data_IF_082111466214
#
_entry.id   IF_082111466214
#
_cell.length_a   1.000
_cell.length_b   1.000
_cell.length_c   1.000
_cell.angle_alpha   90.00
_cell.angle_beta   90.00
_cell.angle_gamma   90.00
#
_symmetry.space_group_name_H-M   'P 1'
#
loop_
_entity.id
_entity.type
_entity.pdbx_description
1 polymer ?
#
# COMPACT_ATOMS: atom_id res chain seq x y z
N UNK A 1 -59.11 -27.18 25.06
CA UNK A 1 -58.33 -26.67 23.75
C UNK A 1 -56.73 -26.25 24.50
N UNK A 2 -55.79 -27.09 23.89
CA UNK A 2 -54.21 -26.42 24.18
C UNK A 2 -53.66 -25.73 22.65
N UNK A 3 -52.90 -24.80 23.45
CA UNK A 3 -52.38 -23.92 22.29
C UNK A 3 -51.20 -24.90 22.44
N UNK A 4 -50.89 -24.49 20.94
CA UNK A 4 -48.98 -24.53 20.29
C UNK A 4 -48.96 -23.38 19.87
N UNK A 5 -48.05 -22.21 20.32
CA UNK A 5 -47.24 -21.31 19.29
C UNK A 5 -46.02 -21.58 19.54
N UNK A 6 -46.38 -21.72 17.63
CA UNK A 6 -44.74 -22.62 16.99
C UNK A 6 -43.98 -21.08 17.03
N UNK A 7 -42.92 -20.72 17.75
CA UNK A 7 -41.83 -19.83 18.10
C UNK A 7 -40.67 -20.31 16.56
N UNK A 8 -41.06 -19.67 15.39
CA UNK A 8 -39.74 -19.67 14.49
C UNK A 8 -38.86 -18.88 14.92
N UNK A 9 -37.64 -19.60 15.31
CA UNK A 9 -36.56 -19.23 16.06
C UNK A 9 -35.21 -19.03 14.40
N UNK A 10 -35.79 -17.69 13.34
CA UNK A 10 -34.54 -17.87 12.54
C UNK A 10 -33.43 -17.03 12.89
N UNK A 11 -32.45 -18.09 13.39
CA UNK A 11 -30.69 -18.18 13.36
C UNK A 11 -31.00 -17.45 12.61
N UNK A 12 -30.55 -15.79 12.25
CA UNK A 12 -29.68 -14.96 11.51
C UNK A 12 -28.23 -15.23 11.99
N UNK A 13 -27.61 -16.20 11.04
CA UNK A 13 -26.39 -16.48 11.13
C UNK A 13 -25.48 -15.61 10.20
N UNK A 14 -25.26 -14.73 10.33
CA UNK A 14 -24.13 -13.39 10.12
C UNK A 14 -23.02 -14.30 9.61
N UNK A 15 -22.78 -14.59 8.61
CA UNK A 15 -21.46 -15.03 7.83
C UNK A 15 -20.85 -13.96 8.09
N UNK A 16 -20.24 -13.50 8.68
CA UNK A 16 -18.68 -12.97 8.85
C UNK A 16 -17.89 -12.89 7.81
N UNK A 17 -18.40 -12.33 6.43
CA UNK A 17 -17.45 -12.29 5.36
C UNK A 17 -16.41 -11.85 5.32
N UNK A 18 -15.28 -12.21 6.72
CA UNK A 18 -14.04 -11.49 6.42
C UNK A 18 -12.81 -12.17 5.02
N UNK A 19 -13.20 -12.11 4.04
CA UNK A 19 -12.74 -11.89 2.49
C UNK A 19 -10.95 -11.77 3.07
N UNK A 20 -10.63 -12.45 3.57
CA UNK A 20 -9.04 -12.70 4.30
C UNK A 20 -7.89 -12.46 3.45
N UNK A 21 -8.11 -12.74 2.23
CA UNK A 21 -7.26 -12.90 1.14
C UNK A 21 -7.67 -11.95 -0.29
N UNK A 22 -6.29 -10.98 -0.25
CA UNK A 22 -6.45 -10.11 -1.55
C UNK A 22 -5.92 -10.33 -2.67
N UNK A 23 -6.56 -10.05 -3.66
CA UNK A 23 -5.39 -9.72 -5.04
C UNK A 23 -4.79 -8.31 -4.62
N UNK A 24 -3.46 -8.48 -4.70
CA UNK A 24 -3.07 -6.76 -4.32
C UNK A 24 -2.05 -6.51 -5.63
N UNK A 25 -1.63 -7.29 -6.31
CA UNK A 25 -0.65 -6.49 -7.62
C UNK A 25 -0.42 -7.85 -8.39
N UNK A 26 -0.99 -7.38 -10.11
CA UNK A 26 -0.54 -8.46 -10.87
C UNK A 26 0.61 -7.98 -12.10
N UNK A 27 1.16 -8.93 -12.64
CA UNK A 27 2.25 -8.46 -13.36
C UNK A 27 2.42 -9.36 -14.87
N UNK A 28 1.01 -9.30 -16.01
CA UNK A 28 0.89 -9.93 -17.00
C UNK A 28 1.91 -10.34 -17.94
N UNK A 29 3.11 -9.36 -18.29
CA UNK A 29 3.44 -9.14 -19.11
C UNK A 29 5.10 -9.27 -18.96
N UNK A 30 5.55 -9.75 -18.12
CA UNK A 30 6.57 -10.35 -18.29
C UNK A 30 8.19 -10.34 -19.41
N UNK A 31 9.43 -9.82 -19.18
CA UNK A 31 10.48 -10.02 -20.08
C UNK A 31 10.58 -11.99 -20.50
N UNK A 32 11.27 -12.04 -21.68
CA UNK A 32 11.40 -13.33 -21.85
C UNK A 32 11.87 -13.91 -21.34
N UNK A 33 11.72 -15.00 -20.89
CA UNK A 33 12.24 -16.51 -19.99
C UNK A 33 11.71 -15.87 -18.29
N UNK A 34 11.12 -14.94 -17.81
CA UNK A 34 10.50 -14.69 -16.57
C UNK A 34 9.41 -15.05 -16.28
N UNK A 35 8.26 -15.45 -15.55
CA UNK A 35 7.02 -15.74 -15.40
C UNK A 35 6.40 -14.53 -15.10
N UNK A 36 4.87 -14.54 -15.37
CA UNK A 36 3.54 -13.84 -15.07
C UNK A 36 3.71 -14.26 -13.20
N UNK A 37 2.82 -12.86 -12.95
CA UNK A 37 2.77 -13.25 -11.35
C UNK A 37 1.74 -12.44 -11.19
N UNK A 38 0.93 -13.27 -10.08
CA UNK A 38 0.15 -12.48 -9.38
C UNK A 38 0.56 -12.57 -7.59
N UNK A 39 0.33 -11.38 -7.02
CA UNK A 39 0.13 -11.07 -5.84
C UNK A 39 -0.54 -11.03 -5.15
N UNK A 40 -0.91 -11.75 -3.76
CA UNK A 40 -1.71 -11.89 -2.84
C UNK A 40 -1.51 -11.29 -1.49
N UNK A 41 -2.33 -10.59 -0.79
CA UNK A 41 -2.41 -10.00 0.67
C UNK A 41 -2.96 -10.76 1.86
N UNK A 42 -2.47 -10.77 2.98
CA UNK A 42 -3.25 -11.71 3.85
C UNK A 42 -3.17 -10.63 5.05
N UNK A 43 -4.88 -9.76 5.02
CA UNK A 43 -5.37 -9.15 5.72
C UNK A 43 -5.08 -9.39 7.28
N UNK A 44 -5.48 -10.62 7.67
CA UNK A 44 -5.34 -11.04 8.55
C UNK A 44 -4.26 -11.03 9.89
N UNK A 45 -4.54 -10.67 11.20
CA UNK A 45 -2.91 -11.25 12.05
C UNK A 45 -3.18 -12.58 12.16
N UNK A 46 -3.36 -13.49 11.50
CA UNK A 46 -3.40 -15.09 11.56
C UNK A 46 -2.47 -15.62 10.44
N UNK A 47 -2.12 -16.97 10.54
CA UNK A 47 -1.16 -17.53 9.13
C UNK A 47 -2.45 -18.19 8.21
N UNK A 48 -2.49 -18.31 6.96
CA UNK A 48 -3.18 -18.11 6.11
C UNK A 48 -2.62 -19.64 5.89
N UNK A 49 -3.47 -20.72 5.18
CA UNK A 49 -3.16 -21.87 4.43
C UNK A 49 -4.19 -21.58 3.15
N UNK A 50 -2.66 -21.41 2.39
CA UNK A 50 -2.94 -21.29 0.45
C UNK A 50 -3.31 -22.57 -0.05
N UNK A 51 -2.95 -23.81 0.49
CA UNK A 51 -3.47 -25.25 0.00
C UNK A 51 -4.93 -25.67 -0.75
N UNK A 52 -5.89 -24.42 0.21
CA UNK A 52 -6.96 -24.56 0.37
C UNK A 52 -7.41 -23.46 -0.82
N UNK A 53 -6.84 -22.66 -1.50
CA UNK A 53 -7.05 -21.67 -2.21
C UNK A 53 -6.12 -21.71 -3.67
N UNK A 54 -7.32 -21.38 -4.74
CA UNK A 54 -6.39 -21.72 -6.00
C UNK A 54 -6.89 -19.96 -7.03
N UNK A 55 -5.57 -19.72 -8.12
CA UNK A 55 -6.16 -18.75 -8.81
C UNK A 55 -6.54 -19.16 -9.95
N UNK A 56 -7.31 -18.40 -10.95
CA UNK A 56 -7.31 -19.13 -12.23
C UNK A 56 -7.57 -17.91 -13.16
N UNK A 57 -7.74 -17.45 -14.28
CA UNK A 57 -7.62 -16.72 -15.51
C UNK A 57 -9.31 -17.05 -15.65
N UNK A 58 -10.12 -15.92 -16.69
CA UNK A 58 -11.18 -16.13 -16.92
C UNK A 58 -11.40 -17.74 -18.18
N UNK A 59 -10.55 -18.40 -18.46
CA UNK A 59 -10.52 -19.81 -19.07
C UNK A 59 -10.35 -20.66 -18.09
N UNK A 60 -10.23 -20.31 -16.71
CA UNK A 60 -9.78 -21.92 -15.48
C UNK A 60 -8.67 -22.24 -15.99
N UNK A 61 -7.98 -21.77 -16.07
CA UNK A 61 -6.27 -21.82 -16.62
C UNK A 61 -5.58 -21.46 -15.08
N UNK A 62 -5.10 -22.66 -14.39
CA UNK A 62 -4.58 -22.07 -12.45
C UNK A 62 -3.20 -21.57 -12.85
N UNK A 63 -3.08 -20.43 -11.97
CA UNK A 63 -2.02 -19.86 -11.54
C UNK A 63 -1.89 -20.59 -9.96
N UNK A 64 -0.27 -20.83 -10.36
CA UNK A 64 0.56 -21.55 -8.58
C UNK A 64 0.66 -21.08 -7.84
N UNK A 65 0.37 -20.91 -6.60
CA UNK A 65 1.40 -20.08 -5.10
C UNK A 65 2.74 -20.83 -5.39
N UNK A 66 3.56 -19.71 -5.22
CA UNK A 66 5.29 -20.35 -4.62
C UNK A 66 5.47 -21.09 -3.49
N UNK A 67 4.55 -20.94 -2.36
CA UNK A 67 4.29 -21.03 -1.44
C UNK A 67 3.02 -21.87 -0.57
N UNK A 68 2.72 -22.55 0.15
CA UNK A 68 1.56 -22.95 0.32
C UNK A 68 1.14 -22.05 1.90
N UNK A 69 1.94 -21.33 2.46
CA UNK A 69 2.09 -21.08 3.99
C UNK A 69 2.33 -18.89 3.53
N UNK A 70 0.76 -18.49 3.89
CA UNK A 70 0.79 -17.40 4.02
C UNK A 70 0.71 -16.65 5.59
N UNK A 71 1.81 -15.49 5.45
CA UNK A 71 1.68 -14.98 6.87
C UNK A 71 1.19 -14.02 7.16
N UNK A 72 1.18 -13.61 8.68
CA UNK A 72 -0.03 -12.60 8.50
C UNK A 72 0.73 -11.55 8.13
N UNK A 73 -0.35 -10.36 7.51
CA UNK A 73 -0.40 -9.52 7.32
C UNK A 73 1.24 -8.89 6.19
N UNK A 74 0.93 -10.35 5.18
CA UNK A 74 2.54 -10.38 4.60
C UNK A 74 1.69 -10.69 2.79
N UNK A 75 2.66 -10.51 1.66
CA UNK A 75 2.23 -11.26 0.45
C UNK A 75 2.96 -12.66 0.37
N UNK A 76 2.59 -12.90 -1.30
CA UNK A 76 2.89 -14.20 -1.31
C UNK A 76 2.66 -14.43 -2.77
N UNK A 77 3.20 -14.89 -3.90
CA UNK A 77 3.51 -14.84 -4.57
C UNK A 77 2.63 -15.93 -5.76
N UNK A 78 1.68 -15.82 -6.56
CA UNK A 78 1.40 -17.13 -7.48
C UNK A 78 2.14 -16.78 -8.94
N UNK A 79 2.51 -17.97 -9.56
CA UNK A 79 2.97 -17.81 -11.02
C UNK A 79 2.33 -18.82 -12.09
N UNK A 80 2.60 -17.99 -13.72
CA UNK A 80 2.36 -18.91 -14.70
C UNK A 80 3.07 -18.50 -15.27
N UNK A 81 2.82 -19.21 -16.87
CA UNK A 81 3.49 -19.12 -17.82
C UNK A 81 2.08 -18.92 -19.36
N UNK A 82 2.72 -17.61 -19.27
CA UNK A 82 0.86 -17.59 -20.94
C UNK A 82 -0.20 -17.87 -20.07
N UNK A 83 -0.67 -17.50 -18.97
CA UNK A 83 -1.81 -17.12 -18.35
C UNK A 83 -2.76 -15.94 -18.86
N UNK A 84 -1.70 -15.29 -17.93
CA UNK A 84 -2.55 -13.66 -18.23
C UNK A 84 -2.49 -13.40 -19.41
N UNK A 85 -3.30 -12.59 -19.71
CA UNK A 85 -3.36 -12.22 -20.89
C UNK A 85 -2.59 -10.32 -20.82
N UNK A 86 -1.50 -9.98 -21.73
CA UNK A 86 -1.64 -8.90 -21.52
C UNK A 86 -2.09 -7.65 -22.37
N UNK A 87 -2.99 -7.95 -22.63
CA UNK A 87 -4.44 -6.71 -23.03
C UNK A 87 -5.62 -6.91 -22.36
N UNK A 88 -5.80 -7.06 -21.15
CA UNK A 88 -6.43 -7.05 -20.37
C UNK A 88 -7.52 -8.68 -20.05
N UNK A 89 -7.31 -8.86 -18.85
CA UNK A 89 -8.00 -9.94 -18.29
C UNK A 89 -8.55 -10.17 -16.92
N UNK A 90 -9.45 -11.06 -16.72
CA UNK A 90 -10.16 -11.43 -15.40
C UNK A 90 -9.72 -12.53 -14.83
N UNK A 91 -9.36 -12.22 -13.26
CA UNK A 91 -8.53 -12.95 -11.98
C UNK A 91 -9.54 -13.34 -11.34
N UNK A 92 -9.75 -14.42 -10.63
CA UNK A 92 -10.42 -15.35 -9.92
C UNK A 92 -9.30 -15.81 -8.51
N UNK A 93 -9.53 -15.46 -7.35
CA UNK A 93 -9.38 -15.90 -6.50
C UNK A 93 -10.54 -16.78 -5.85
N UNK A 94 -10.17 -18.52 -5.97
CA UNK A 94 -11.53 -19.44 -5.12
C UNK A 94 -10.71 -20.16 -4.24
N UNK A 95 -11.83 -20.94 -3.45
CA UNK A 95 -11.18 -21.59 -1.96
C UNK A 95 -11.44 -23.04 -2.81
N UNK A 96 -11.26 -24.24 -1.80
CA UNK A 96 -11.71 -25.78 -2.65
C UNK A 96 -12.28 -26.07 -2.52
N UNK A 97 -14.30 -25.16 -2.26
CA UNK A 97 -15.11 -25.80 -2.39
C UNK A 97 -15.69 -24.54 -4.10
N UNK A 98 -14.49 -24.11 -4.11
CA UNK A 98 -15.09 -23.53 -5.61
C UNK A 98 -15.81 -21.88 -5.57
N UNK A 99 -15.47 -21.58 -3.88
CA UNK A 99 -16.43 -20.00 -3.76
C UNK A 99 -15.75 -19.61 -4.15
N UNK A 100 -16.22 -18.40 -5.10
CA UNK A 100 -14.87 -16.90 -5.03
C UNK A 100 -14.92 -15.92 -4.09
N UNK A 101 -13.58 -16.03 -3.47
CA UNK A 101 -13.40 -15.03 -2.32
C UNK A 101 -12.97 -13.39 -3.44
N UNK A 102 -12.29 -13.22 -4.41
CA UNK A 102 -11.82 -11.99 -4.65
C UNK A 102 -11.75 -12.41 -6.44
N UNK A 103 -12.01 -10.78 -6.90
CA UNK A 103 -11.76 -10.75 -8.51
C UNK A 103 -11.41 -9.80 -8.48
N UNK A 104 -10.43 -9.52 -9.81
CA UNK A 104 -9.39 -8.36 -10.27
C UNK A 104 -9.55 -8.44 -11.80
N UNK A 105 -9.99 -7.31 -12.45
CA UNK A 105 -10.16 -7.55 -13.78
C UNK A 105 -9.40 -6.03 -14.32
N UNK A 106 -8.40 -6.28 -15.08
CA UNK A 106 -7.60 -4.94 -15.90
C UNK A 106 -7.96 -5.02 -17.52
N UNK A 107 -8.21 -4.00 -18.05
CA UNK A 107 -8.51 -3.82 -19.48
C UNK A 107 -7.48 -3.12 -20.18
N UNK A 108 -6.85 -2.83 -19.86
CA UNK A 108 -5.30 -2.33 -20.85
C UNK A 108 -4.52 -3.11 -20.69
N UNK A 109 -3.40 -2.41 -21.94
CA UNK A 109 -1.84 -3.28 -22.33
C UNK A 109 -0.42 -2.82 -21.07
N UNK A 110 -0.48 -4.32 -21.06
CA UNK A 110 0.89 -3.96 -20.57
C UNK A 110 2.07 -4.51 -21.15
N UNK A 111 3.23 -3.70 -20.71
CA UNK A 111 4.92 -4.61 -21.22
C UNK A 111 5.00 -4.56 -19.83
N UNK A 112 6.27 -5.05 -19.83
CA UNK A 112 7.64 -5.45 -19.09
C UNK A 112 7.92 -4.52 -17.56
N UNK A 113 7.56 -2.98 -17.81
CA UNK A 113 7.95 -2.01 -16.94
C UNK A 113 6.51 -2.00 -16.35
N UNK A 114 5.18 -2.32 -16.59
CA UNK A 114 4.26 -2.33 -15.94
C UNK A 114 3.60 -2.94 -15.08
N UNK A 115 2.61 -2.69 -13.93
CA UNK A 115 2.03 -3.84 -13.02
C UNK A 115 0.47 -2.83 -12.67
N UNK A 116 -0.42 -3.84 -12.52
CA UNK A 116 -1.87 -3.77 -12.01
C UNK A 116 -1.70 -3.81 -10.64
N UNK A 117 -1.76 -2.19 -9.75
CA UNK A 117 -1.50 -2.84 -8.32
C UNK A 117 -2.48 -2.39 -7.77
N UNK A 118 -2.98 -2.15 -6.46
CA UNK A 118 -3.78 -1.46 -5.34
C UNK A 118 -3.34 -0.30 -4.52
N UNK A 119 -3.66 0.81 -4.78
CA UNK A 119 -3.21 1.94 -3.85
C UNK A 119 -4.35 2.67 -3.47
N UNK A 120 -4.27 2.82 -1.49
CA UNK A 120 -3.26 1.59 -0.90
C UNK A 120 -3.30 0.40 -1.24
N UNK A 121 -2.47 -0.66 -0.39
CA UNK A 121 -2.66 -1.92 -0.52
C UNK A 121 -3.87 -2.64 -0.36
N UNK A 122 -4.34 -3.68 -0.56
CA UNK A 122 -5.48 -4.46 -0.14
C UNK A 122 -6.97 -4.04 -0.15
N UNK A 123 -7.09 -3.10 -0.23
CA UNK A 123 -8.57 -1.80 0.42
C UNK A 123 -8.21 -0.66 -0.81
N UNK A 124 -7.35 -0.32 -1.47
CA UNK A 124 -7.33 0.68 -2.31
C UNK A 124 -8.16 0.83 -3.71
N UNK A 125 -7.66 1.28 -4.29
CA UNK A 125 -8.35 1.74 -6.25
C UNK A 125 -7.10 0.75 -7.06
N UNK A 126 -7.54 0.56 -8.16
CA UNK A 126 -6.28 -0.42 -8.75
C UNK A 126 -6.20 0.68 -9.79
N UNK A 127 -4.53 0.97 -9.96
CA UNK A 127 -4.11 1.46 -11.04
C UNK A 127 -2.57 0.99 -11.95
N UNK A 128 -2.44 1.55 -13.06
CA UNK A 128 -1.17 0.99 -13.35
C UNK A 128 0.19 1.62 -12.62
N UNK A 129 0.82 0.82 -12.52
CA UNK A 129 2.13 1.58 -11.99
C UNK A 129 3.55 1.15 -12.84
N UNK A 130 4.50 2.02 -12.69
CA UNK A 130 5.78 1.65 -13.62
C UNK A 130 6.61 1.10 -12.90
N UNK A 131 6.77 0.73 -11.87
CA UNK A 131 7.06 0.22 -10.25
C UNK A 131 6.44 -1.01 -9.97
N UNK A 132 7.14 -2.41 -9.89
CA UNK A 132 6.60 -3.33 -9.51
C UNK A 132 6.91 -3.63 -7.94
N UNK A 133 6.28 -3.87 -7.19
CA UNK A 133 6.02 -4.25 -6.04
C UNK A 133 6.45 -5.34 -5.53
N UNK A 134 6.62 -6.42 -5.95
CA UNK A 134 6.29 -7.45 -5.75
C UNK A 134 7.17 -8.19 -4.56
N UNK A 135 6.49 -9.06 -3.45
CA UNK A 135 7.05 -9.28 -2.46
C UNK A 135 6.79 -7.72 -1.18
N UNK A 136 6.11 -6.86 -1.77
CA UNK A 136 6.56 -5.86 -0.36
C UNK A 136 5.50 -4.87 -1.14
N UNK A 137 5.13 -3.99 0.14
CA UNK A 137 3.92 -2.90 -0.13
C UNK A 137 3.70 -1.92 -1.61
N UNK A 138 2.32 -2.23 -2.17
CA UNK A 138 3.01 -0.80 -3.22
C UNK A 138 2.78 0.12 -2.63
N UNK A 139 2.63 1.04 -1.60
CA UNK A 139 2.67 2.26 -0.93
C UNK A 139 3.60 3.44 -1.59
N UNK A 140 4.78 2.98 -2.14
CA UNK A 140 6.05 3.64 -2.39
C UNK A 140 5.74 3.69 -3.54
N UNK A 141 5.17 2.91 -4.71
CA UNK A 141 4.63 2.71 -5.87
C UNK A 141 3.47 3.84 -6.34
N UNK A 142 2.90 3.83 -5.24
CA UNK A 142 1.63 4.73 -5.23
C UNK A 142 2.36 6.07 -5.53
N UNK A 143 3.15 6.48 -4.67
CA UNK A 143 3.33 8.01 -4.41
C UNK A 143 3.62 9.16 -5.79
N UNK A 144 4.00 7.34 -6.78
CA UNK A 144 4.22 8.06 -8.17
C UNK A 144 3.17 8.74 -8.92
N UNK A 145 1.76 8.07 -8.16
CA UNK A 145 0.76 8.32 -8.98
C UNK A 145 0.72 9.94 -8.55
N UNK A 146 0.63 10.91 -7.47
CA UNK A 146 0.61 12.16 -7.20
C UNK A 146 1.50 12.94 -7.66
N UNK A 147 0.94 14.35 -8.31
CA UNK A 147 1.58 15.24 -9.13
C UNK A 147 3.14 15.65 -7.79
N UNK A 148 4.09 15.64 -8.16
CA UNK A 148 5.26 16.07 -7.50
C UNK A 148 4.31 17.77 -7.28
N UNK A 149 4.40 18.21 -6.18
CA UNK A 149 3.97 19.60 -6.20
C UNK A 149 5.38 20.19 -6.51
N UNK A 150 4.91 21.59 -7.83
CA UNK A 150 5.83 22.00 -8.61
C UNK A 150 5.76 23.77 -7.66
N UNK A 151 7.10 23.44 -6.78
CA UNK A 151 7.53 24.01 -5.60
C UNK A 151 7.51 25.43 -6.57
N UNK A 152 6.19 26.11 -6.10
CA UNK A 152 5.97 27.68 -6.87
C UNK A 152 7.05 28.38 -6.00
N UNK A 153 8.67 28.58 -6.45
CA UNK A 153 9.10 29.57 -5.94
C UNK A 153 8.42 31.22 -5.74
N UNK A 154 7.27 31.36 -4.26
CA UNK A 154 6.77 32.86 -4.36
C UNK A 154 8.24 33.68 -4.04
N UNK A 155 8.43 34.68 -4.79
CA UNK A 155 9.23 35.42 -4.87
C UNK A 155 9.57 35.99 -3.50
N UNK A 156 10.91 35.43 -2.90
CA UNK A 156 11.52 36.30 -1.63
C UNK A 156 10.60 37.99 -1.80
N UNK A 157 10.28 38.21 -1.11
CA UNK A 157 9.98 39.62 0.01
C UNK A 157 11.49 40.00 0.41
N UNK A 158 12.13 41.04 -0.55
CA UNK A 158 13.03 41.75 -0.21
C UNK A 158 12.54 42.86 1.15
N UNK A 159 13.10 42.34 2.56
CA UNK A 159 13.41 42.83 3.49
C UNK A 159 14.18 44.18 3.69
N UNK A 160 13.57 45.53 3.49
CA UNK A 160 14.39 46.66 3.86
C UNK A 160 14.23 46.60 5.52
N UNK A 161 15.86 47.20 5.78
CA UNK A 161 15.81 47.09 6.97
C UNK A 161 15.62 48.68 7.68
N UNK A 162 14.09 48.44 8.70
CA UNK A 162 13.75 49.07 9.50
C UNK A 162 14.20 48.91 11.21
N UNK A 163 14.96 50.14 11.16
CA UNK A 163 16.01 50.37 12.94
C UNK A 163 14.44 51.15 13.46
N UNK A 164 14.26 50.12 14.12
CA UNK A 164 13.60 49.99 15.03
C UNK A 164 13.33 49.76 16.69
N UNK A 165 13.96 51.03 17.29
CA UNK A 165 14.13 50.42 18.97
C UNK A 165 13.87 49.23 19.97
N UNK A 166 14.26 48.45 20.67
CA UNK A 166 14.23 47.60 21.20
C UNK A 166 13.04 48.36 22.92
N UNK A 167 12.38 47.69 22.85
CA UNK A 167 11.67 47.19 24.41
C UNK A 167 10.88 46.13 24.44
N UNK A 168 11.75 45.64 25.90
CA UNK A 168 11.63 44.12 26.16
C UNK A 168 9.80 43.97 26.41
N UNK A 169 9.12 43.47 25.94
CA UNK A 169 7.95 42.30 26.14
C UNK A 169 8.42 41.00 26.69
N UNK A 170 7.65 40.25 26.96
CA UNK A 170 7.86 39.14 28.40
C UNK A 170 8.07 37.62 27.46
N UNK A 171 8.98 37.26 28.56
CA UNK A 171 9.67 35.91 27.51
C UNK A 171 8.50 34.72 27.43
N UNK A 172 8.28 34.81 26.23
CA UNK A 172 7.11 34.07 25.71
C UNK A 172 7.75 32.34 25.88
N UNK A 173 7.13 31.51 26.55
CA UNK A 173 7.45 29.84 26.66
C UNK A 173 7.76 29.61 25.33
N UNK A 174 8.60 29.27 24.87
CA UNK A 174 8.90 28.14 23.55
C UNK A 174 7.97 26.96 23.54
N UNK A 175 6.64 27.32 22.63
CA UNK A 175 5.93 25.77 22.29
C UNK A 175 6.49 25.23 21.57
N UNK A 176 7.16 24.25 20.81
CA UNK A 176 7.69 23.57 19.99
C UNK A 176 6.28 22.47 19.45
N UNK A 177 5.14 22.97 19.73
CA UNK A 177 3.73 22.54 18.99
C UNK A 177 4.07 23.02 17.77
N UNK A 178 3.35 22.74 16.99
CA UNK A 178 3.19 23.06 14.96
C UNK A 178 4.52 22.72 14.56
N UNK A 179 5.24 22.27 14.56
CA UNK A 179 6.10 21.48 13.85
C UNK A 179 6.01 20.30 13.67
N UNK A 180 6.64 19.65 12.26
CA UNK A 180 5.71 18.73 11.86
C UNK A 180 7.11 17.71 11.12
N UNK A 181 6.79 16.92 10.64
CA UNK A 181 7.91 16.08 9.71
C UNK A 181 6.93 16.20 8.67
N UNK A 182 6.87 16.88 7.33
CA UNK A 182 6.41 16.88 6.19
C UNK A 182 6.79 15.74 5.18
N UNK A 183 7.66 15.51 5.14
CA UNK A 183 8.03 14.64 4.30
C UNK A 183 9.53 13.76 4.79
N UNK A 184 9.59 12.64 4.26
CA UNK A 184 10.90 11.63 4.59
C UNK A 184 11.51 10.42 3.42
N UNK A 185 12.74 11.05 3.05
CA UNK A 185 12.74 10.09 2.03
C UNK A 185 13.95 8.59 2.85
N UNK A 186 13.19 7.50 2.82
CA UNK A 186 13.62 6.80 4.29
C UNK A 186 14.78 5.67 3.19
N UNK A 187 14.04 5.69 1.71
CA UNK A 187 15.03 4.39 0.55
C UNK A 187 15.52 5.03 -0.41
N UNK A 188 16.33 6.01 -0.41
CA UNK A 188 16.63 6.25 -2.13
C UNK A 188 17.53 5.24 -2.67
N UNK A 189 17.34 5.91 -3.89
CA UNK A 189 18.32 5.52 -5.12
C UNK A 189 20.29 5.33 -4.68
N UNK A 190 20.41 4.43 -5.40
CA UNK A 190 22.04 3.95 -4.78
C UNK A 190 22.64 5.08 -4.39
N UNK A 191 23.78 5.46 -3.92
CA UNK A 191 24.20 6.99 -3.97
C UNK A 191 23.70 8.30 -3.50
N UNK A 192 22.18 8.43 -3.52
CA UNK A 192 21.70 9.30 -3.07
C UNK A 192 21.58 9.56 -1.16
N UNK A 193 21.16 10.26 -0.34
CA UNK A 193 21.11 10.61 0.67
C UNK A 193 19.76 10.55 1.19
N UNK A 194 19.21 10.00 2.18
CA UNK A 194 18.26 9.95 3.22
C UNK A 194 18.09 11.19 3.96
N UNK A 195 16.87 11.92 4.01
CA UNK A 195 16.65 13.12 3.85
C UNK A 195 15.30 13.35 5.29
N UNK A 196 15.43 14.34 5.73
CA UNK A 196 13.32 14.02 6.43
C UNK A 196 13.40 15.59 5.82
N UNK A 197 12.50 16.30 5.63
CA UNK A 197 11.65 17.58 5.51
C UNK A 197 11.27 17.78 7.01
N UNK A 198 11.37 19.23 7.24
CA UNK A 198 10.79 19.45 8.85
C UNK A 198 9.52 20.83 8.27
N UNK A 199 8.51 20.89 8.82
CA UNK A 199 7.37 22.05 8.40
C UNK A 199 7.38 22.42 9.80
N UNK A 200 7.36 23.58 9.79
CA UNK A 200 7.50 24.51 10.97
C UNK A 200 6.38 25.90 11.04
N UNK A 201 5.33 25.91 11.37
CA UNK A 201 4.01 26.46 11.34
C UNK A 201 4.11 27.05 12.13
N UNK A 202 5.39 27.82 12.71
CA UNK A 202 5.73 28.88 13.14
C UNK A 202 5.88 30.44 13.14
N UNK A 203 6.07 31.41 13.44
CA UNK A 203 6.93 32.81 13.17
C UNK A 203 8.10 32.53 13.60
N UNK A 204 8.88 32.07 14.58
CA UNK A 204 10.34 31.97 15.14
C UNK A 204 10.94 30.73 13.82
N UNK A 205 12.59 31.06 14.14
CA UNK A 205 12.95 30.52 12.97
C UNK A 205 13.58 29.09 14.12
N UNK A 206 13.92 28.10 13.46
CA UNK A 206 14.19 26.80 14.22
C UNK A 206 15.29 27.11 13.73
N UNK A 207 16.34 27.00 15.46
CA UNK A 207 18.23 27.36 15.04
C UNK A 207 18.63 26.35 15.69
N UNK A 208 19.55 25.34 15.55
CA UNK A 208 20.72 24.48 16.66
C UNK A 208 19.60 23.17 16.93
N UNK A 209 18.60 22.83 15.38
CA UNK A 209 17.92 21.44 16.33
C UNK A 209 19.14 20.15 15.65
N UNK A 210 18.46 18.83 16.09
CA UNK A 210 18.69 17.63 16.01
C UNK A 210 17.67 16.60 15.48
N UNK A 211 17.50 15.68 14.79
CA UNK A 211 16.80 14.20 15.06
C UNK A 211 17.35 13.60 15.47
N UNK A 212 17.69 13.13 16.60
CA UNK A 212 17.85 11.57 17.09
C UNK A 212 17.17 10.19 16.51
N UNK A 213 18.37 9.14 15.79
CA UNK A 213 17.67 8.34 15.45
C UNK A 213 17.72 7.14 16.82
N UNK A 214 16.72 6.41 16.87
CA UNK A 214 16.57 6.25 17.96
C UNK A 214 17.31 4.54 17.78
N UNK A 215 18.19 3.70 18.87
CA UNK A 215 18.82 2.68 18.13
C UNK A 215 18.04 1.25 18.39
N UNK A 216 18.14 0.88 17.16
CA UNK A 216 17.71 -0.37 16.28
C UNK A 216 17.77 -1.69 17.46
N UNK A 217 16.42 -1.68 18.06
CA UNK A 217 16.74 -3.14 18.74
C UNK A 217 16.20 -4.25 17.91
N UNK A 218 17.53 -4.80 17.31
CA UNK A 218 17.18 -6.02 16.86
C UNK A 218 16.82 -7.24 17.86
N UNK A 219 15.55 -7.87 17.18
CA UNK A 219 14.97 -9.18 18.01
C UNK A 219 15.69 -10.04 17.15
N UNK A 220 16.86 -10.78 17.54
CA UNK A 220 17.02 -12.03 16.81
C UNK A 220 15.69 -12.81 16.81
#
# INVERSE_FOLDING_TARGET
>A
MFNIIILLLVLIFSKNTYASLKINEVYPAPIPGEYEWVEIYNDENTIIDLSQYSLYDLTNKKIKFTNTILQPLSFEIATSSGVLNNDGDTLSLKNNLGEIIEIATYSASFDSTKTYAKCPDFNGNWFILNLSTKNDSNETACQSLTPIPTLTITPTLTIVPTEGTENPSPTESLSYNNIYISEAMINPLIGEKEWVEIYNDNDFSLMIWKIPDLPQRYFL
#
